data_IF_816227100403
#
_entry.id   IF_816227100403
#
_cell.length_a   1.000
_cell.length_b   1.000
_cell.length_c   1.000
_cell.angle_alpha   90.00
_cell.angle_beta   90.00
_cell.angle_gamma   90.00
#
_symmetry.space_group_name_H-M   'P 1'
#
loop_
_entity.id
_entity.type
_entity.pdbx_description
1 polymer ?
#
# COMPACT_ATOMS: atom_id res chain seq x y z
N UNK A 1 -2.52 -29.11 8.49
CA UNK A 1 -3.41 -28.54 9.75
C UNK A 1 -1.92 -27.63 10.37
N UNK A 2 -2.64 -26.10 9.66
CA UNK A 2 -1.80 -24.68 10.41
C UNK A 2 -2.83 -24.49 11.75
N UNK A 3 -1.92 -24.59 13.47
CA UNK A 3 -2.32 -24.62 14.56
C UNK A 3 -2.54 -22.55 14.14
N UNK A 4 -4.06 -22.61 14.96
CA UNK A 4 -4.30 -20.96 15.10
C UNK A 4 -3.18 -20.65 16.25
N UNK A 5 -2.84 -19.58 16.12
CA UNK A 5 -2.21 -19.21 17.20
C UNK A 5 -2.87 -17.91 18.05
N UNK A 6 -4.05 -18.14 18.72
CA UNK A 6 -4.69 -17.89 19.19
C UNK A 6 -3.62 -16.03 20.04
N UNK A 7 -4.95 -15.08 19.31
CA UNK A 7 -3.73 -13.68 19.76
C UNK A 7 -4.21 -13.59 21.22
N UNK A 8 -3.78 -14.21 21.99
CA UNK A 8 -3.67 -13.61 23.60
C UNK A 8 -3.53 -12.14 23.77
N UNK A 9 -4.11 -10.88 23.56
CA UNK A 9 -3.68 -10.00 24.10
C UNK A 9 -3.20 -10.12 25.47
N UNK A 10 -1.90 -10.06 25.98
CA UNK A 10 -1.69 -9.76 27.04
C UNK A 10 -2.60 -8.56 28.14
N UNK A 11 -3.11 -9.15 29.24
CA UNK A 11 -4.26 -8.01 29.89
C UNK A 11 -2.76 -7.12 30.15
N UNK A 12 -3.08 -6.24 30.03
CA UNK A 12 -1.97 -4.69 30.57
C UNK A 12 -1.82 -4.65 31.52
N UNK A 13 -0.71 -5.21 32.28
CA UNK A 13 -0.08 -5.11 33.76
C UNK A 13 -0.16 -3.67 34.25
N UNK A 14 -1.12 -3.04 35.10
CA UNK A 14 -1.39 -2.08 35.39
C UNK A 14 -0.74 -0.17 35.06
N UNK A 15 -1.04 0.36 33.92
CA UNK A 15 -0.16 1.82 34.35
C UNK A 15 -0.43 2.57 34.77
N UNK A 16 -0.87 2.18 36.20
CA UNK A 16 -1.45 2.73 37.13
C UNK A 16 -0.45 3.88 37.89
N UNK A 17 1.20 2.80 37.68
CA UNK A 17 2.50 3.64 38.38
C UNK A 17 2.88 4.47 37.18
N UNK A 18 2.12 4.52 36.25
CA UNK A 18 2.96 5.70 35.10
C UNK A 18 2.37 7.20 35.40
N UNK A 19 3.53 7.80 35.76
CA UNK A 19 3.39 9.46 35.92
C UNK A 19 2.47 10.06 34.66
N UNK A 20 1.62 10.67 34.74
CA UNK A 20 0.81 11.52 33.63
C UNK A 20 1.99 12.14 33.17
N UNK A 21 1.51 12.34 31.86
CA UNK A 21 2.58 12.85 31.14
C UNK A 21 2.26 14.87 31.42
N UNK A 22 3.23 15.63 31.83
CA UNK A 22 3.07 17.00 31.83
C UNK A 22 3.60 17.74 30.82
N UNK A 23 3.15 18.92 30.55
CA UNK A 23 2.91 20.13 29.33
C UNK A 23 4.19 20.13 29.07
N UNK A 24 5.48 20.17 30.10
CA UNK A 24 6.99 20.34 30.14
C UNK A 24 7.65 18.73 29.38
N UNK A 25 7.31 17.97 29.42
CA UNK A 25 7.67 16.67 29.49
C UNK A 25 7.25 16.42 27.50
N UNK A 26 6.23 16.87 27.53
CA UNK A 26 6.01 17.65 25.58
C UNK A 26 6.92 18.56 25.49
N UNK A 27 7.27 19.82 25.85
CA UNK A 27 8.26 20.73 25.40
C UNK A 27 9.58 20.11 24.90
N UNK A 28 10.29 19.33 25.71
CA UNK A 28 11.00 18.57 26.26
C UNK A 28 11.52 17.55 24.50
N UNK A 29 10.32 17.05 24.16
CA UNK A 29 10.56 15.75 23.76
C UNK A 29 11.11 16.08 21.91
N UNK A 30 11.29 15.39 21.74
CA UNK A 30 12.59 15.36 19.99
C UNK A 30 11.73 14.58 19.18
N UNK A 31 11.94 14.89 18.21
CA UNK A 31 11.97 13.99 16.42
C UNK A 31 12.87 12.32 16.96
N UNK A 32 12.23 11.18 17.38
CA UNK A 32 12.46 10.18 16.85
C UNK A 32 13.61 10.22 16.24
N UNK A 33 14.24 10.88 15.00
CA UNK A 33 15.08 10.38 14.18
C UNK A 33 16.23 10.89 14.98
N UNK A 34 16.08 12.19 15.92
CA UNK A 34 16.97 12.65 16.64
C UNK A 34 17.77 12.03 17.70
N UNK A 35 17.10 10.67 17.96
CA UNK A 35 16.70 10.43 19.24
C UNK A 35 17.23 9.08 19.07
N UNK A 36 16.84 8.28 18.37
CA UNK A 36 16.67 6.92 18.11
C UNK A 36 18.18 6.12 17.33
N UNK A 37 18.48 5.27 17.16
CA UNK A 37 20.05 4.58 16.56
C UNK A 37 19.54 4.50 14.69
N UNK A 38 19.93 4.79 13.93
CA UNK A 38 19.99 5.21 12.87
C UNK A 38 19.17 3.93 12.23
N UNK A 39 19.09 2.39 12.14
CA UNK A 39 18.18 1.14 11.78
C UNK A 39 17.00 1.09 12.36
N UNK A 40 16.84 1.81 14.07
CA UNK A 40 15.19 1.61 14.43
C UNK A 40 14.68 2.79 13.88
N UNK A 41 15.66 3.99 13.68
CA UNK A 41 14.61 5.01 12.99
C UNK A 41 14.44 4.54 11.42
N UNK A 42 15.26 4.36 11.02
CA UNK A 42 14.80 3.74 9.30
C UNK A 42 13.16 2.73 9.17
N UNK A 43 13.19 1.86 10.37
CA UNK A 43 12.32 1.14 10.72
C UNK A 43 11.03 1.98 11.05
N UNK A 44 10.92 2.59 11.88
CA UNK A 44 9.86 3.16 12.58
C UNK A 44 9.46 4.15 11.53
N UNK A 45 10.47 5.15 11.46
CA UNK A 45 9.97 6.26 10.71
C UNK A 45 9.78 6.45 8.58
N UNK A 46 10.07 5.03 8.26
CA UNK A 46 9.32 4.48 7.41
C UNK A 46 7.80 4.27 6.81
N UNK A 47 7.73 5.60 5.99
CA UNK A 47 6.05 5.35 5.26
C UNK A 47 5.65 3.83 4.88
N UNK A 48 4.79 3.50 6.03
CA UNK A 48 4.17 2.23 5.70
C UNK A 48 3.19 2.62 4.50
N UNK A 49 3.01 1.30 3.54
CA UNK A 49 1.91 2.14 2.00
C UNK A 49 2.54 1.53 1.16
N UNK A 50 1.92 1.12 0.08
CA UNK A 50 2.17 0.63 -1.04
C UNK A 50 3.61 2.02 -1.50
N UNK A 51 4.50 1.58 -2.08
CA UNK A 51 5.30 2.46 -2.75
C UNK A 51 4.44 3.65 -3.54
N UNK A 52 4.78 4.96 -3.57
CA UNK A 52 4.45 5.52 -4.63
C UNK A 52 4.64 5.36 -5.57
N UNK A 53 3.58 5.32 -6.35
CA UNK A 53 3.44 5.04 -8.20
C UNK A 53 3.72 6.20 -8.87
N UNK A 54 4.98 6.28 -9.65
CA UNK A 54 5.06 7.12 -10.35
C UNK A 54 4.51 7.16 -11.40
N UNK A 55 4.44 9.09 -11.85
CA UNK A 55 3.75 9.60 -12.62
C UNK A 55 3.89 8.51 -13.99
N UNK A 56 4.58 8.33 -14.29
CA UNK A 56 4.98 7.16 -15.96
C UNK A 56 3.83 5.40 -15.40
N UNK A 57 4.13 5.71 -14.85
CA UNK A 57 3.01 4.27 -14.20
C UNK A 57 1.89 4.09 -13.26
N UNK A 58 1.10 5.56 -13.43
CA UNK A 58 -0.34 5.54 -13.05
C UNK A 58 -1.24 5.83 -13.97
N UNK A 59 -1.75 4.52 -13.86
CA UNK A 59 -2.74 4.20 -14.98
C UNK A 59 -3.99 5.15 -15.01
N UNK A 60 -3.97 5.51 -16.16
CA UNK A 60 -5.08 6.94 -15.94
C UNK A 60 -6.45 6.35 -16.61
N UNK A 61 -7.97 6.70 -15.74
CA UNK A 61 -8.83 6.08 -16.50
C UNK A 61 -9.52 7.01 -17.29
N UNK A 62 -9.71 6.92 -18.44
CA UNK A 62 -10.36 7.13 -19.70
C UNK A 62 -11.59 6.87 -19.83
N UNK A 63 -12.51 7.39 -20.91
CA UNK A 63 -13.88 7.40 -21.17
C UNK A 63 -13.66 7.15 -22.64
N UNK A 64 -13.80 5.44 -23.12
CA UNK A 64 -13.49 5.11 -24.19
C UNK A 64 -15.13 4.13 -24.81
N UNK A 65 -15.30 4.56 -25.70
CA UNK A 65 -16.40 3.56 -26.05
C UNK A 65 -16.32 2.61 -27.37
N UNK A 66 -16.48 1.19 -27.07
CA UNK A 66 -16.16 0.33 -27.89
C UNK A 66 -17.29 -0.54 -28.19
N UNK A 67 -17.53 -1.58 -29.56
CA UNK A 67 -18.97 -1.86 -29.89
C UNK A 67 -19.24 -2.90 -28.71
N UNK A 68 -20.26 -3.70 -28.59
CA UNK A 68 -21.25 -4.60 -27.51
C UNK A 68 -20.31 -5.62 -27.74
N UNK A 69 -20.13 -5.99 -29.13
CA UNK A 69 -19.52 -7.41 -29.13
C UNK A 69 -17.81 -7.72 -28.66
N UNK A 70 -17.21 -6.72 -28.93
CA UNK A 70 -16.00 -6.56 -28.29
C UNK A 70 -16.03 -6.61 -26.92
N UNK A 71 -17.10 -6.12 -26.14
CA UNK A 71 -17.28 -5.93 -24.93
C UNK A 71 -16.96 -7.27 -24.20
N UNK A 72 -17.94 -8.02 -25.32
CA UNK A 72 -18.62 -9.35 -24.86
C UNK A 72 -17.53 -10.15 -24.77
N UNK A 73 -16.44 -10.42 -25.81
CA UNK A 73 -15.44 -10.55 -26.53
C UNK A 73 -14.70 -10.86 -25.27
N UNK A 74 -13.86 -9.51 -25.16
CA UNK A 74 -13.56 -9.47 -23.63
C UNK A 74 -13.71 -10.49 -22.52
N UNK A 75 -15.03 -9.32 -21.63
CA UNK A 75 -15.32 -10.43 -20.64
C UNK A 75 -15.01 -11.89 -20.72
N UNK A 76 -15.33 -12.36 -21.94
CA UNK A 76 -15.68 -13.82 -21.58
C UNK A 76 -14.22 -14.59 -21.64
N UNK A 77 -13.19 -13.58 -21.57
CA UNK A 77 -11.96 -13.99 -21.14
C UNK A 77 -12.12 -14.04 -19.76
N UNK A 78 -12.60 -14.03 -18.78
CA UNK A 78 -13.21 -13.99 -17.91
C UNK A 78 -11.60 -13.07 -16.73
N UNK A 79 -11.71 -13.22 -15.44
CA UNK A 79 -11.01 -12.56 -14.68
C UNK A 79 -9.80 -11.70 -14.88
N UNK A 80 -9.59 -10.67 -15.18
CA UNK A 80 -8.37 -9.99 -15.74
C UNK A 80 -8.20 -9.82 -17.28
N UNK A 81 -9.34 -9.74 -17.64
CA UNK A 81 -10.03 -9.13 -19.00
C UNK A 81 -9.86 -7.85 -19.04
N UNK A 82 -9.55 -7.01 -18.54
CA UNK A 82 -9.27 -5.64 -18.40
C UNK A 82 -7.74 -5.45 -18.49
N UNK A 83 -6.78 -6.11 -17.64
CA UNK A 83 -5.51 -6.18 -18.36
C UNK A 83 -5.46 -6.94 -19.67
N UNK A 84 -5.76 -7.80 -20.38
CA UNK A 84 -5.67 -8.29 -21.41
C UNK A 84 -5.91 -7.48 -22.22
N UNK A 85 -7.05 -6.29 -22.58
CA UNK A 85 -7.69 -5.60 -23.45
C UNK A 85 -6.08 -4.28 -23.65
N UNK A 86 -5.82 -3.93 -22.39
CA UNK A 86 -4.27 -3.15 -22.07
C UNK A 86 -3.49 -4.02 -22.89
N UNK A 87 -2.93 -5.04 -22.34
CA UNK A 87 -2.15 -6.00 -23.62
C UNK A 87 -2.24 -6.00 -25.11
N UNK A 88 -3.50 -6.34 -25.32
CA UNK A 88 -3.71 -5.75 -26.22
C UNK A 88 -3.63 -4.76 -26.85
N UNK A 89 -3.90 -4.00 -26.37
CA UNK A 89 -3.62 -1.97 -27.12
C UNK A 89 -2.46 -2.17 -26.88
N UNK A 90 -1.37 -2.20 -25.98
CA UNK A 90 0.11 -1.91 -26.44
C UNK A 90 0.57 -2.72 -27.34
N UNK A 91 0.07 -3.99 -27.57
CA UNK A 91 0.76 -5.17 -29.08
C UNK A 91 0.27 -4.48 -29.77
N UNK A 92 -0.94 -3.67 -30.17
CA UNK A 92 -1.39 -2.97 -31.41
C UNK A 92 -0.85 -1.79 -31.57
N UNK A 93 -0.37 -0.81 -30.89
CA UNK A 93 0.65 0.21 -30.53
C UNK A 93 1.99 0.23 -30.68
N UNK A 94 2.30 -1.10 -30.68
CA UNK A 94 3.96 -1.60 -30.68
C UNK A 94 4.15 -0.83 -28.93
N UNK A 95 4.07 -0.50 -28.31
CA UNK A 95 3.93 -0.57 -27.19
C UNK A 95 5.41 -1.43 -26.31
N UNK A 96 6.18 -1.43 -26.04
CA UNK A 96 6.72 -2.55 -24.77
C UNK A 96 5.91 -2.45 -23.59
N UNK A 97 5.66 -3.94 -23.00
CA UNK A 97 5.58 -4.40 -22.03
C UNK A 97 6.43 -3.81 -20.81
N UNK A 98 5.68 -2.51 -20.22
CA UNK A 98 6.14 -1.55 -19.27
C UNK A 98 5.90 -2.12 -18.00
N UNK A 99 7.41 -2.40 -17.56
CA UNK A 99 7.67 -3.27 -16.04
C UNK A 99 7.18 -2.00 -15.23
#
# INVERSE_FOLDING_TARGET
MVDKIEGRTPEPDGDDDSPEWTDAMFARAKPAGEMLPPDAAALLLRRRGRPRITESMRKRQVTLRLAPDVIAALRATGPGWMARAEAMLRAGLALDEGK
#
